data_IF_034894671704
#
_entry.id   IF_034894671704
#
_cell.length_a   1.000
_cell.length_b   1.000
_cell.length_c   1.000
_cell.angle_alpha   90.00
_cell.angle_beta   90.00
_cell.angle_gamma   90.00
#
_symmetry.space_group_name_H-M   'P 1'
#
loop_
_entity.id
_entity.type
_entity.pdbx_description
1 polymer ?
#
# COMPACT_ATOMS: atom_id res chain seq x y z
N UNK A 1 1.79 -27.43 8.62
CA UNK A 1 1.93 -26.14 8.78
C UNK A 1 2.71 -25.44 7.74
N UNK A 2 2.58 -24.88 6.88
CA UNK A 2 3.88 -24.51 5.94
C UNK A 2 4.85 -23.47 6.78
N UNK A 3 5.92 -23.01 6.45
CA UNK A 3 6.50 -22.31 6.98
C UNK A 3 6.07 -20.95 6.07
N UNK A 4 6.18 -19.67 6.48
CA UNK A 4 5.83 -18.27 6.09
C UNK A 4 7.44 -18.10 4.89
N UNK A 5 6.62 -17.59 3.64
CA UNK A 5 7.65 -17.40 2.58
C UNK A 5 8.42 -16.33 3.14
N UNK A 6 9.77 -16.42 3.25
CA UNK A 6 10.88 -15.72 3.56
C UNK A 6 10.97 -14.21 2.54
N UNK A 7 10.05 -14.65 1.30
CA UNK A 7 9.74 -12.94 0.96
C UNK A 7 8.69 -12.40 1.80
N UNK A 8 7.73 -12.99 2.60
CA UNK A 8 6.69 -12.00 3.27
C UNK A 8 7.89 -10.98 4.36
N UNK A 9 8.73 -11.56 4.65
CA UNK A 9 9.15 -10.75 6.06
C UNK A 9 10.22 -10.02 5.46
N UNK A 10 11.06 -10.15 3.92
CA UNK A 10 12.03 -9.56 3.69
C UNK A 10 11.68 -8.23 2.72
N UNK A 11 10.21 -8.20 2.24
CA UNK A 11 9.63 -6.82 1.82
C UNK A 11 9.12 -6.09 3.27
N UNK A 12 8.83 -6.48 3.92
CA UNK A 12 7.49 -5.32 5.36
C UNK A 12 8.63 -5.50 5.78
N UNK A 13 10.20 -5.87 5.88
CA UNK A 13 11.40 -5.48 6.32
C UNK A 13 11.91 -3.97 5.66
N UNK A 14 11.88 -4.38 4.64
CA UNK A 14 11.95 -3.10 3.89
C UNK A 14 11.23 -1.94 3.45
N UNK A 15 10.13 -2.21 3.30
CA UNK A 15 9.08 -1.02 3.79
C UNK A 15 8.95 -0.67 4.91
N UNK A 16 8.97 -1.18 5.97
CA UNK A 16 9.09 -0.62 7.50
C UNK A 16 10.51 0.04 8.09
N UNK A 17 11.65 0.03 7.01
CA UNK A 17 12.97 0.82 7.27
C UNK A 17 13.30 1.67 6.87
N UNK A 18 12.66 2.49 5.78
CA UNK A 18 12.88 3.17 4.43
C UNK A 18 13.14 4.73 5.79
N UNK A 19 14.82 4.41 5.85
CA UNK A 19 15.41 6.19 5.97
C UNK A 19 14.77 6.89 4.92
N UNK A 20 13.56 8.21 5.46
CA UNK A 20 13.65 9.27 4.58
C UNK A 20 14.83 10.12 4.10
N UNK A 21 14.88 10.81 5.37
CA UNK A 21 16.37 11.51 5.71
C UNK A 21 17.11 11.58 7.24
N UNK A 22 18.33 11.83 6.67
CA UNK A 22 19.23 11.98 7.89
C UNK A 22 19.94 13.16 8.08
N UNK A 23 19.59 13.55 9.47
CA UNK A 23 20.77 14.83 9.69
C UNK A 23 21.56 14.82 10.73
N UNK A 24 22.71 15.86 10.36
CA UNK A 24 23.79 15.91 11.61
C UNK A 24 23.42 17.18 12.05
N UNK A 25 23.23 16.60 13.96
CA UNK A 25 22.82 17.63 14.46
C UNK A 25 23.76 16.97 16.16
N UNK A 26 24.36 18.26 16.27
CA UNK A 26 25.19 18.23 17.37
C UNK A 26 24.77 17.65 18.03
N UNK A 27 25.14 16.31 19.26
CA UNK A 27 24.64 15.94 20.62
C UNK A 27 24.01 16.77 21.89
N UNK A 28 24.65 17.83 21.68
CA UNK A 28 24.16 19.03 22.54
C UNK A 28 22.93 19.74 22.29
N UNK A 29 22.34 19.74 21.18
CA UNK A 29 21.28 19.58 20.89
C UNK A 29 20.13 18.95 20.95
N UNK A 30 20.05 17.16 21.12
CA UNK A 30 19.50 16.37 20.87
C UNK A 30 18.21 16.50 22.18
N UNK A 31 18.66 16.85 23.58
CA UNK A 31 18.41 17.13 24.22
C UNK A 31 16.51 18.25 23.83
N UNK A 32 17.04 19.07 22.79
CA UNK A 32 16.07 20.04 22.26
C UNK A 32 15.24 19.34 21.36
N UNK A 33 15.13 18.57 20.85
CA UNK A 33 14.72 17.93 19.88
C UNK A 33 13.91 16.45 20.38
N UNK A 34 14.45 15.61 21.45
CA UNK A 34 13.13 14.97 22.53
C UNK A 34 12.96 15.70 23.24
N UNK A 35 13.07 16.50 24.25
CA UNK A 35 11.91 17.71 25.09
C UNK A 35 12.50 16.56 26.42
N UNK A 36 11.47 17.16 27.37
CA UNK A 36 11.21 16.75 28.85
C UNK A 36 10.51 15.49 28.29
N UNK A 37 10.70 14.39 28.94
CA UNK A 37 10.29 13.19 29.12
C UNK A 37 10.10 12.90 27.52
N UNK A 38 10.65 13.28 26.18
CA UNK A 38 10.00 12.87 24.98
C UNK A 38 9.07 13.56 24.29
N UNK A 39 8.46 14.48 25.52
CA UNK A 39 6.94 15.34 24.89
C UNK A 39 7.06 15.65 23.04
N UNK A 40 8.30 16.49 23.30
CA UNK A 40 8.51 17.37 22.04
C UNK A 40 8.43 16.56 20.80
N UNK A 41 9.25 14.98 21.08
CA UNK A 41 9.41 13.93 19.87
C UNK A 41 7.98 13.28 19.86
N UNK A 42 7.21 12.82 20.43
CA UNK A 42 5.85 12.05 20.57
C UNK A 42 5.20 13.17 19.51
N UNK A 43 5.12 14.84 20.28
CA UNK A 43 4.05 15.30 19.38
C UNK A 43 4.49 15.35 17.30
N UNK A 44 5.79 16.10 17.92
CA UNK A 44 5.88 15.73 16.25
C UNK A 44 6.08 14.86 15.51
N UNK A 45 6.08 13.65 16.18
CA UNK A 45 5.10 12.10 15.77
C UNK A 45 4.19 12.33 14.91
N UNK A 46 3.19 12.58 15.91
CA UNK A 46 1.89 12.96 16.24
C UNK A 46 1.06 13.57 15.12
N UNK A 47 2.38 14.91 14.85
CA UNK A 47 1.62 16.01 14.09
C UNK A 47 2.31 15.93 12.79
N UNK A 48 3.07 15.02 12.57
CA UNK A 48 4.07 15.25 11.04
C UNK A 48 3.72 13.86 10.57
N UNK A 49 2.96 12.60 11.64
CA UNK A 49 3.13 11.16 11.54
C UNK A 49 3.88 10.41 11.40
N UNK A 50 5.42 11.40 11.03
CA UNK A 50 6.99 10.93 10.63
C UNK A 50 7.44 9.81 12.25
N UNK A 51 8.36 9.28 12.06
CA UNK A 51 9.13 8.34 13.32
C UNK A 51 10.14 8.75 13.01
N UNK A 52 10.74 9.75 14.13
CA UNK A 52 11.89 10.57 14.52
C UNK A 52 12.95 9.62 15.33
N UNK A 53 13.94 9.17 14.73
CA UNK A 53 15.09 8.39 15.64
C UNK A 53 15.75 9.72 15.86
N UNK A 54 16.70 9.43 17.39
CA UNK A 54 17.97 10.04 17.60
C UNK A 54 18.77 9.41 18.17
N UNK A 55 20.03 8.97 17.55
CA UNK A 55 20.94 8.28 17.62
C UNK A 55 22.00 8.66 18.77
N UNK A 56 22.09 7.61 19.59
CA UNK A 56 22.77 7.73 20.89
C UNK A 56 23.79 7.78 20.91
N UNK A 57 24.82 8.74 21.30
CA UNK A 57 26.08 8.88 21.16
C UNK A 57 26.92 9.05 19.69
N UNK A 58 26.11 9.48 18.67
CA UNK A 58 26.77 10.23 17.13
C UNK A 58 26.15 11.45 17.09
N UNK A 59 25.82 12.08 15.75
CA UNK A 59 25.49 13.20 15.71
C UNK A 59 24.35 13.23 14.94
N UNK A 60 23.70 11.73 14.80
CA UNK A 60 22.45 11.25 13.62
C UNK A 60 21.45 11.41 14.06
N UNK A 61 20.37 11.98 13.61
CA UNK A 61 19.31 12.24 13.61
C UNK A 61 18.62 11.25 11.96
N UNK A 62 17.72 10.27 12.33
CA UNK A 62 17.19 10.00 11.11
C UNK A 62 15.68 10.15 11.15
N UNK A 63 15.02 9.98 10.02
CA UNK A 63 13.56 10.61 9.96
C UNK A 63 13.00 9.18 9.14
N UNK A 64 11.94 8.62 9.31
CA UNK A 64 11.50 7.11 8.74
C UNK A 64 9.97 8.04 8.36
N UNK A 65 9.87 7.15 7.12
CA UNK A 65 8.21 6.99 6.63
C UNK A 65 7.54 6.63 7.51
N UNK A 66 6.09 6.97 7.57
CA UNK A 66 5.66 6.06 8.66
C UNK A 66 4.02 5.71 7.29
N UNK A 67 5.03 4.83 6.30
CA UNK A 67 4.10 4.18 5.79
C UNK A 67 3.54 2.82 6.16
N UNK A 68 2.01 2.69 6.53
CA UNK A 68 1.58 1.63 6.68
C UNK A 68 1.71 0.45 5.44
N UNK A 69 2.75 -0.49 5.92
CA UNK A 69 2.69 -1.58 5.02
C UNK A 69 1.44 -2.10 4.78
N UNK A 70 0.49 -2.23 5.17
CA UNK A 70 -1.04 -2.90 4.72
C UNK A 70 -1.65 -1.95 4.23
N UNK A 71 -1.08 -0.57 3.76
CA UNK A 71 -1.49 0.13 2.41
C UNK A 71 -1.11 0.18 1.10
N UNK A 72 0.12 -0.84 0.99
CA UNK A 72 0.62 -1.69 -0.27
C UNK A 72 0.03 -2.88 -0.44
N UNK A 73 -0.60 -3.23 -1.98
CA UNK A 73 -0.88 -4.40 -2.52
C UNK A 73 0.03 -5.43 -2.41
N UNK A 74 -0.10 -6.45 -2.01
CA UNK A 74 1.09 -7.82 -2.17
C UNK A 74 1.24 -7.86 -3.35
N UNK A 75 2.47 -8.17 -4.06
CA UNK A 75 2.12 -8.48 -5.60
C UNK A 75 1.74 -9.45 -5.77
N UNK A 76 1.72 -10.49 -5.35
CA UNK A 76 0.65 -11.96 -5.68
C UNK A 76 -0.53 -11.53 -5.83
N UNK A 77 -1.16 -10.03 -5.35
CA UNK A 77 -2.69 -9.70 -5.02
C UNK A 77 -2.97 -8.75 -6.32
N UNK A 78 -1.65 -8.45 -7.16
CA UNK A 78 -1.54 -7.25 -7.77
C UNK A 78 -2.66 -7.54 -9.84
N UNK A 79 -3.49 -7.02 -9.51
CA UNK A 79 -4.48 -7.69 -10.64
C UNK A 79 -5.10 -6.08 -11.48
N UNK A 80 -5.61 -6.41 -12.74
CA UNK A 80 -6.19 -5.37 -13.26
C UNK A 80 -7.67 -5.66 -13.69
N UNK A 81 -8.13 -4.79 -12.95
CA UNK A 81 -10.15 -5.17 -13.23
C UNK A 81 -10.01 -5.06 -14.00
N UNK A 82 -11.40 -5.92 -14.96
CA UNK A 82 -11.51 -5.53 -16.56
C UNK A 82 -13.38 -5.54 -16.32
N UNK A 83 -13.67 -5.85 -15.04
CA UNK A 83 -15.23 -5.53 -15.12
C UNK A 83 -16.15 -5.92 -13.55
N UNK A 84 -17.08 -4.71 -13.11
CA UNK A 84 -17.56 -5.52 -12.20
C UNK A 84 -18.71 -5.78 -11.99
N UNK A 85 -19.24 -7.01 -11.81
CA UNK A 85 -20.59 -7.66 -11.84
C UNK A 85 -21.22 -7.75 -10.26
N UNK A 86 -22.73 -7.66 -10.35
CA UNK A 86 -23.13 -8.05 -8.96
C UNK A 86 -23.88 -9.86 -9.20
N UNK A 87 -23.50 -10.45 -8.50
CA UNK A 87 -24.01 -11.84 -8.02
C UNK A 87 -24.94 -11.70 -6.72
N UNK A 88 -25.78 -11.84 -6.97
CA UNK A 88 -27.01 -11.92 -5.64
C UNK A 88 -27.23 -12.82 -4.90
N UNK A 89 -26.71 -14.25 -6.00
CA UNK A 89 -27.05 -15.43 -5.26
C UNK A 89 -26.57 -16.46 -5.95
N UNK A 90 -25.88 -18.12 -5.23
CA UNK A 90 -24.96 -18.88 -5.60
C UNK A 90 -25.59 -19.10 -6.96
N UNK A 91 -26.65 -19.20 -7.76
CA UNK A 91 -27.11 -19.60 -9.16
C UNK A 91 -26.55 -18.51 -10.25
N UNK A 92 -26.69 -17.59 -9.54
CA UNK A 92 -25.68 -16.15 -10.33
C UNK A 92 -24.01 -16.45 -10.67
N UNK A 93 -23.69 -16.93 -9.17
CA UNK A 93 -22.27 -17.06 -9.24
C UNK A 93 -21.87 -18.15 -9.77
N UNK A 94 -22.67 -19.63 -9.99
CA UNK A 94 -22.54 -20.27 -10.59
C UNK A 94 -22.23 -20.23 -12.37
N UNK A 95 -23.68 -19.73 -12.68
CA UNK A 95 -23.79 -19.10 -14.23
C UNK A 95 -22.17 -18.42 -14.98
N UNK A 96 -22.19 -17.22 -13.80
CA UNK A 96 -20.87 -16.31 -14.26
C UNK A 96 -19.64 -17.36 -14.23
N UNK A 97 -19.49 -18.33 -13.42
CA UNK A 97 -17.91 -18.98 -13.19
C UNK A 97 -18.39 -20.31 -14.48
N UNK A 98 -19.15 -20.92 -14.60
CA UNK A 98 -19.41 -21.37 -15.92
C UNK A 98 -19.64 -20.60 -17.07
N UNK A 99 -19.93 -19.51 -17.23
CA UNK A 99 -19.73 -18.99 -18.53
C UNK A 99 -18.19 -18.02 -18.63
N UNK A 100 -17.30 -17.81 -17.70
CA UNK A 100 -16.29 -17.16 -17.60
C UNK A 100 -14.96 -18.77 -18.11
N UNK A 101 -15.24 -19.61 -17.73
CA UNK A 101 -14.50 -20.48 -17.85
C UNK A 101 -15.14 -21.65 -19.28
N UNK A 102 -16.19 -21.84 -19.94
CA UNK A 102 -16.71 -22.17 -21.15
C UNK A 102 -16.38 -21.18 -22.27
N UNK A 103 -16.90 -19.60 -22.01
CA UNK A 103 -17.08 -19.04 -22.90
C UNK A 103 -16.14 -17.67 -23.48
N UNK A 104 -16.15 -17.49 -22.10
CA UNK A 104 -14.88 -15.98 -21.99
C UNK A 104 -13.45 -16.36 -22.72
N UNK A 105 -12.67 -17.34 -22.87
CA UNK A 105 -11.86 -17.48 -23.65
C UNK A 105 -12.41 -17.09 -25.49
N UNK A 106 -13.04 -17.87 -25.94
CA UNK A 106 -13.84 -17.40 -27.12
C UNK A 106 -14.30 -16.22 -27.52
N UNK A 107 -14.59 -15.49 -26.32
CA UNK A 107 -14.83 -14.12 -26.54
C UNK A 107 -14.03 -13.27 -26.72
N UNK A 108 -12.88 -13.15 -25.98
CA UNK A 108 -11.64 -13.13 -25.74
C UNK A 108 -10.97 -12.96 -27.56
N UNK A 109 -10.96 -14.35 -27.54
CA UNK A 109 -10.28 -14.72 -29.11
C UNK A 109 -10.53 -13.96 -29.92
N UNK A 110 -11.74 -14.10 -30.53
CA UNK A 110 -12.86 -13.64 -30.97
C UNK A 110 -12.35 -12.04 -31.33
N UNK A 111 -12.35 -11.11 -30.46
CA UNK A 111 -12.44 -9.37 -30.31
C UNK A 111 -10.92 -9.64 -30.85
N UNK A 112 -9.67 -10.28 -30.31
CA UNK A 112 -8.32 -10.32 -29.81
C UNK A 112 -7.78 -10.82 -31.44
N UNK A 113 -8.54 -11.77 -32.34
CA UNK A 113 -7.91 -12.37 -33.75
C UNK A 113 -6.73 -13.03 -33.59
N UNK A 114 -6.83 -13.22 -32.24
CA UNK A 114 -5.04 -14.43 -31.63
C UNK A 114 -4.04 -13.69 -31.55
N UNK A 115 -4.31 -12.09 -31.62
CA UNK A 115 -2.92 -11.09 -31.29
C UNK A 115 -3.25 -11.40 -29.46
N UNK A 116 -1.80 -10.56 -29.21
CA UNK A 116 -1.46 -10.61 -27.74
C UNK A 116 -2.00 -9.08 -27.54
N UNK A 117 -2.52 -8.59 -26.06
CA UNK A 117 -2.85 -7.38 -25.83
C UNK A 117 -1.81 -7.42 -24.83
N UNK A 118 -1.09 -6.18 -25.42
CA UNK A 118 0.06 -5.43 -24.86
C UNK A 118 -0.82 -4.29 -24.44
N UNK A 119 -0.40 -4.01 -22.93
CA UNK A 119 -0.51 -3.55 -21.78
C UNK A 119 0.80 -2.73 -20.58
N UNK A 120 0.61 -1.69 -21.29
CA UNK A 120 1.97 -0.62 -20.37
C UNK A 120 1.26 -0.06 -19.52
N UNK A 121 1.92 0.62 -18.17
CA UNK A 121 1.63 0.89 -16.83
C UNK A 121 2.54 2.01 -16.70
N UNK A 122 2.30 3.53 -17.10
CA UNK A 122 3.39 3.89 -17.53
C UNK A 122 3.37 5.61 -16.16
N UNK A 123 2.21 5.77 -15.51
CA UNK A 123 2.33 6.42 -14.71
C UNK A 123 1.26 6.03 -13.39
N UNK A 124 1.54 6.98 -12.20
CA UNK A 124 0.36 7.08 -11.02
C UNK A 124 -0.52 7.59 -11.28
N UNK A 125 -1.43 7.42 -10.33
CA UNK A 125 -2.39 8.77 -10.62
C UNK A 125 -3.37 8.21 -8.78
N UNK A 126 -4.23 8.85 -7.78
CA UNK A 126 -4.59 8.42 -6.90
C UNK A 126 -6.49 8.33 -7.26
N UNK A 127 -7.41 7.22 -6.85
CA UNK A 127 -8.62 7.48 -7.30
C UNK A 127 -9.38 8.17 -6.14
N UNK A 128 -8.92 8.68 -4.96
CA UNK A 128 -9.33 9.47 -4.09
C UNK A 128 -8.45 9.63 -2.68
N UNK A 129 -7.72 11.65 -3.15
CA UNK A 129 -7.09 11.86 -2.08
C UNK A 129 -7.76 12.13 -0.58
N UNK A 130 -8.94 12.14 -0.11
CA UNK A 130 -9.63 11.96 1.19
C UNK A 130 -10.54 10.68 1.54
N UNK A 131 -10.03 9.69 2.09
CA UNK A 131 -10.75 8.52 2.73
C UNK A 131 -11.96 8.89 3.53
N UNK A 132 -11.95 10.13 4.22
CA UNK A 132 -13.25 10.71 4.86
C UNK A 132 -14.71 11.37 4.05
N UNK A 133 -14.35 11.94 2.70
CA UNK A 133 -15.55 12.12 1.89
C UNK A 133 -16.53 10.88 1.17
N UNK A 134 -16.39 9.99 1.82
CA UNK A 134 -17.20 8.73 1.19
C UNK A 134 -18.78 9.30 1.77
N UNK A 135 -19.19 9.89 1.25
CA UNK A 135 -20.67 10.49 1.31
C UNK A 135 -21.13 9.12 0.36
N UNK A 136 -22.03 8.06 1.32
CA UNK A 136 -22.40 7.29 0.76
C UNK A 136 -24.02 7.29 0.12
N UNK A 137 -24.20 7.92 -1.79
CA UNK A 137 -24.78 7.72 -2.12
C UNK A 137 -25.94 6.24 -1.76
N UNK A 138 -26.49 6.38 -0.96
CA UNK A 138 -27.45 5.72 -0.15
C UNK A 138 -29.17 6.86 -0.46
N UNK A 139 -29.13 6.57 -1.99
CA UNK A 139 -30.95 6.87 -1.94
C UNK A 139 -30.87 6.48 -3.69
N UNK A 140 -31.70 5.43 -4.06
CA UNK A 140 -32.81 5.31 -4.91
C UNK A 140 -33.35 3.92 -4.89
#
# INVERSE_FOLDING_TARGET
MSKPPIFRDSVNKKINERLTDSYTVDQRLHGLLIGKKGRRLKKLTEETGTRIHVERGTDQVMIYDSVDPAAFILPANFHITLGVMSLVDQTEVERAVRYLKEEGSKVVNDKLKGRPLDVKLERLGVMQSNPGLVDCMQQS
#
